data_IF_516337045075
#
_entry.id   IF_516337045075
#
_cell.length_a   1.000
_cell.length_b   1.000
_cell.length_c   1.000
_cell.angle_alpha   90.00
_cell.angle_beta   90.00
_cell.angle_gamma   90.00
#
_symmetry.space_group_name_H-M   'P 1'
#
loop_
_entity.id
_entity.type
_entity.pdbx_description
1 polymer ?
#
# COMPACT_ATOMS: atom_id res chain seq x y z
N UNK A 1 3.15 25.82 0.80
CA UNK A 1 3.50 23.97 0.82
C UNK A 1 4.61 23.60 -0.04
N UNK A 2 5.58 23.38 1.11
CA UNK A 2 6.56 22.96 -0.04
C UNK A 2 6.43 21.44 -0.33
N UNK A 3 5.97 21.15 -1.01
CA UNK A 3 5.78 19.31 -2.08
C UNK A 3 7.28 18.99 -2.72
N UNK A 4 7.89 18.13 -2.35
CA UNK A 4 8.86 17.77 -2.93
C UNK A 4 8.61 17.28 -4.50
N UNK A 5 9.61 18.18 -5.38
CA UNK A 5 9.36 18.13 -6.63
C UNK A 5 9.54 16.75 -7.09
N UNK A 6 10.32 15.89 -6.29
CA UNK A 6 10.61 14.18 -7.12
C UNK A 6 9.67 13.51 -6.81
N UNK A 7 8.39 13.30 -5.93
CA UNK A 7 7.20 12.62 -5.16
C UNK A 7 6.53 13.32 -6.60
N UNK A 8 6.28 14.22 -6.41
CA UNK A 8 5.18 15.67 -7.63
C UNK A 8 5.34 14.35 -9.13
N UNK A 9 6.78 14.80 -9.58
CA UNK A 9 6.60 13.79 -11.00
C UNK A 9 6.79 12.43 -11.08
N UNK A 10 7.24 12.15 -9.86
CA UNK A 10 6.71 10.91 -10.06
C UNK A 10 5.27 10.48 -10.45
N UNK A 11 4.33 10.89 -9.43
CA UNK A 11 2.93 11.27 -9.19
C UNK A 11 2.67 11.42 -10.84
N UNK A 12 3.35 12.75 -11.44
CA UNK A 12 3.19 12.83 -12.49
C UNK A 12 3.28 11.77 -13.93
N UNK A 13 4.11 11.03 -13.83
CA UNK A 13 4.49 9.87 -14.55
C UNK A 13 3.41 8.72 -14.69
N UNK A 14 3.34 8.44 -13.09
CA UNK A 14 1.97 7.48 -12.79
C UNK A 14 0.79 7.92 -13.18
N UNK A 15 0.16 9.12 -12.85
CA UNK A 15 -1.01 9.75 -13.75
C UNK A 15 -1.13 9.55 -14.92
N UNK A 16 0.28 9.75 -15.70
CA UNK A 16 0.20 9.83 -17.47
C UNK A 16 0.00 8.42 -17.86
N UNK A 17 1.18 7.07 -17.21
CA UNK A 17 0.50 5.93 -17.27
C UNK A 17 -0.80 5.56 -16.97
N UNK A 18 -1.26 6.01 -15.91
CA UNK A 18 -2.78 5.41 -15.87
C UNK A 18 -3.80 6.27 -16.66
N UNK A 19 -3.58 7.06 -17.81
CA UNK A 19 -4.65 7.69 -18.48
C UNK A 19 -4.16 7.23 -19.43
N UNK A 20 -3.04 6.99 -20.16
CA UNK A 20 -2.67 6.15 -21.21
C UNK A 20 -3.12 4.89 -21.29
N UNK A 21 -3.19 4.19 -20.62
CA UNK A 21 -4.05 2.86 -20.14
C UNK A 21 -5.70 3.36 -19.87
N UNK A 22 -6.10 3.61 -19.66
CA UNK A 22 -8.12 4.04 -20.11
C UNK A 22 -8.57 3.93 -18.54
N UNK A 23 -7.12 3.71 -17.20
CA UNK A 23 -7.83 3.47 -16.13
C UNK A 23 -8.80 5.32 -16.08
N UNK A 24 -8.26 5.81 -16.18
CA UNK A 24 -8.78 7.29 -15.58
C UNK A 24 -8.82 8.09 -16.76
N UNK A 25 -10.26 8.28 -16.52
CA UNK A 25 -10.72 9.54 -17.88
C UNK A 25 -9.83 10.38 -18.22
N UNK A 26 -9.01 9.59 -19.48
CA UNK A 26 -7.98 10.56 -20.34
C UNK A 26 -8.29 12.33 -20.63
N UNK A 27 -7.71 12.66 -21.23
CA UNK A 27 -8.01 14.07 -21.46
C UNK A 27 -8.64 13.61 -22.99
N UNK A 28 -8.62 13.24 -23.57
CA UNK A 28 -9.33 12.51 -25.08
C UNK A 28 -10.72 11.94 -25.05
N UNK A 29 -10.87 11.41 -23.87
CA UNK A 29 -12.34 10.89 -23.53
C UNK A 29 -13.46 11.70 -23.31
N UNK A 30 -14.49 11.84 -23.79
CA UNK A 30 -15.74 12.90 -23.62
C UNK A 30 -16.13 12.79 -21.81
N UNK A 31 -15.49 13.27 -21.08
CA UNK A 31 -16.03 13.20 -19.82
C UNK A 31 -17.70 13.24 -19.85
N UNK A 32 -18.32 11.95 -19.23
CA UNK A 32 -19.45 11.46 -18.66
C UNK A 32 -20.09 13.40 -18.23
N UNK A 33 -20.81 14.13 -18.84
CA UNK A 33 -21.93 15.11 -18.31
C UNK A 33 -22.40 14.57 -16.80
N UNK A 34 -22.82 13.03 -16.37
CA UNK A 34 -23.25 13.11 -15.23
C UNK A 34 -22.78 11.15 -14.97
N UNK A 35 -21.86 11.23 -14.17
CA UNK A 35 -21.63 9.71 -13.53
C UNK A 35 -22.40 9.07 -12.94
N UNK A 36 -23.39 8.57 -13.37
CA UNK A 36 -24.74 7.71 -12.81
C UNK A 36 -24.19 6.19 -12.09
N UNK A 37 -22.70 5.49 -12.58
CA UNK A 37 -22.62 4.33 -12.13
C UNK A 37 -20.99 5.22 -11.15
N UNK A 38 -21.22 3.64 -10.01
CA UNK A 38 -19.83 4.40 -9.06
C UNK A 38 -18.49 4.28 -9.57
N UNK A 39 -18.33 3.05 -10.54
CA UNK A 39 -17.10 3.31 -11.55
C UNK A 39 -17.29 4.12 -12.29
N UNK A 40 -17.80 4.99 -12.88
CA UNK A 40 -17.83 6.43 -13.92
C UNK A 40 -17.28 7.37 -13.38
N UNK A 41 -18.25 8.24 -11.30
CA UNK A 41 -17.54 8.58 -10.49
C UNK A 41 -15.91 8.28 -10.35
N UNK A 42 -15.43 7.54 -9.72
CA UNK A 42 -13.99 6.89 -9.79
C UNK A 42 -13.18 7.40 -10.56
N UNK A 43 -13.70 6.88 -11.96
CA UNK A 43 -12.33 7.64 -13.09
C UNK A 43 -12.43 9.17 -13.36
N UNK A 44 -13.79 9.86 -13.14
CA UNK A 44 -14.23 10.90 -13.11
C UNK A 44 -13.32 11.84 -11.73
N UNK A 45 -12.91 11.21 -10.55
CA UNK A 45 -12.65 11.64 -9.93
C UNK A 45 -11.22 12.47 -9.70
N UNK A 46 -10.80 13.61 -9.85
CA UNK A 46 -9.41 13.58 -9.51
C UNK A 46 -8.33 13.29 -8.75
N UNK A 47 -8.22 11.95 -8.40
CA UNK A 47 -7.60 11.28 -7.24
C UNK A 47 -5.68 11.85 -7.09
N UNK A 48 -5.05 12.08 -8.47
CA UNK A 48 -3.71 12.44 -8.14
C UNK A 48 -3.70 13.91 -8.36
N UNK A 49 -4.90 14.63 -8.55
CA UNK A 49 -4.94 16.69 -8.38
C UNK A 49 -4.63 15.82 -6.54
N UNK A 50 -5.25 15.55 -5.56
CA UNK A 50 -5.45 15.39 -3.86
C UNK A 50 -4.02 15.10 -4.02
N UNK A 51 -3.44 14.01 -4.28
CA UNK A 51 -2.22 12.84 -3.98
C UNK A 51 -1.06 14.04 -4.20
N UNK A 52 -1.23 14.80 -5.22
CA UNK A 52 -0.13 15.65 -5.67
C UNK A 52 0.23 17.32 -4.80
N UNK A 53 -1.29 17.25 -3.98
CA UNK A 53 -1.29 18.84 -3.58
C UNK A 53 -1.33 18.31 -1.77
N UNK A 54 -1.63 17.29 -1.40
CA UNK A 54 -1.79 17.02 0.08
C UNK A 54 -0.60 16.14 0.63
N UNK A 55 -0.42 17.01 1.41
CA UNK A 55 0.86 16.37 1.70
C UNK A 55 0.36 15.16 2.40
N UNK A 56 -0.38 14.66 3.43
CA UNK A 56 -0.83 13.37 3.75
C UNK A 56 -1.02 12.58 2.65
N UNK A 57 -1.53 12.57 1.93
CA UNK A 57 -2.19 11.73 0.76
C UNK A 57 -0.75 11.33 -0.12
N UNK A 58 0.44 12.69 -0.12
CA UNK A 58 1.39 12.22 -0.53
C UNK A 58 2.42 11.37 -0.28
N UNK A 59 2.35 11.42 1.25
CA UNK A 59 3.59 10.45 2.04
C UNK A 59 2.96 9.54 2.68
N UNK A 60 1.33 9.00 2.52
CA UNK A 60 0.56 7.98 2.88
C UNK A 60 0.96 6.67 2.10
N UNK A 61 0.78 6.55 0.40
CA UNK A 61 1.23 5.36 0.04
C UNK A 61 2.85 5.20 0.23
N UNK A 62 3.56 6.16 0.55
CA UNK A 62 5.04 5.62 0.66
C UNK A 62 5.42 5.10 2.01
N UNK A 63 5.29 5.83 2.77
CA UNK A 63 5.36 4.98 4.59
C UNK A 63 4.00 3.67 4.53
N UNK A 64 3.14 3.27 3.87
CA UNK A 64 2.56 2.65 3.98
C UNK A 64 3.46 1.21 2.89
N UNK A 65 4.12 1.46 1.74
CA UNK A 65 4.73 0.74 0.50
C UNK A 65 6.32 0.37 1.87
N UNK A 66 6.84 1.11 2.40
CA UNK A 66 8.11 1.07 3.02
C UNK A 66 7.40 0.19 4.35
N UNK A 67 6.79 0.61 4.85
CA UNK A 67 6.08 -0.63 6.36
C UNK A 67 5.62 -1.74 5.71
N UNK A 68 4.96 -1.62 4.47
CA UNK A 68 4.50 -2.78 4.04
C UNK A 68 5.75 -4.25 3.46
N UNK A 69 7.05 -3.55 3.05
CA UNK A 69 8.02 -4.21 2.61
C UNK A 69 8.75 -4.89 3.67
N UNK A 70 8.86 -4.00 4.67
CA UNK A 70 10.25 -4.22 6.36
C UNK A 70 9.03 -5.30 6.86
N UNK A 71 7.39 -5.04 7.00
CA UNK A 71 6.58 -6.43 7.87
C UNK A 71 6.90 -7.61 7.06
N UNK A 72 6.82 -7.32 5.26
CA UNK A 72 7.27 -8.61 4.65
C UNK A 72 8.56 -9.45 4.89
N UNK A 73 9.78 -8.63 4.75
CA UNK A 73 11.21 -9.36 5.62
C UNK A 73 11.12 -9.56 6.49
N UNK A 74 10.36 -8.96 7.89
CA UNK A 74 9.94 -9.87 9.46
C UNK A 74 9.21 -10.75 9.14
N UNK A 75 8.19 -10.96 8.20
CA UNK A 75 7.23 -12.30 8.18
C UNK A 75 8.37 -13.10 7.84
N UNK A 76 9.06 -13.14 6.69
CA UNK A 76 9.85 -14.18 6.08
C UNK A 76 10.63 -14.80 7.15
N UNK A 77 11.26 -13.75 7.84
CA UNK A 77 12.42 -13.98 9.21
C UNK A 77 11.79 -14.99 10.40
N UNK A 78 10.46 -14.30 10.69
CA UNK A 78 10.07 -15.13 11.70
C UNK A 78 9.50 -16.38 10.80
N UNK A 79 9.12 -16.72 9.96
CA UNK A 79 8.88 -18.26 9.35
C UNK A 79 9.41 -19.00 8.82
N UNK A 80 11.29 -18.45 8.98
CA UNK A 80 12.53 -19.52 8.77
C UNK A 80 12.42 -20.85 9.56
N UNK A 81 12.67 -21.93 8.55
CA UNK A 81 12.27 -23.30 9.40
C UNK A 81 13.24 -23.68 10.83
N UNK A 82 14.50 -22.40 11.41
CA UNK A 82 14.87 -22.44 11.87
C UNK A 82 14.25 -21.77 13.28
N UNK A 83 13.69 -21.05 12.93
CA UNK A 83 12.85 -20.28 13.91
C UNK A 83 11.58 -21.08 14.34
N UNK A 84 10.68 -21.50 12.95
CA UNK A 84 9.94 -22.27 13.54
C UNK A 84 10.24 -23.35 14.57
N UNK A 85 11.27 -24.21 14.20
CA UNK A 85 12.38 -25.05 15.18
C UNK A 85 12.82 -24.92 16.32
N UNK A 86 13.09 -23.81 16.86
CA UNK A 86 13.29 -23.57 18.17
C UNK A 86 11.79 -22.53 18.82
N UNK A 87 11.36 -22.14 17.91
CA UNK A 87 9.70 -21.85 18.59
C UNK A 87 8.98 -23.16 19.32
N UNK A 88 9.02 -24.31 18.33
CA UNK A 88 8.29 -25.61 18.74
C UNK A 88 8.89 -25.91 19.96
N UNK A 89 10.41 -26.32 20.07
CA UNK A 89 11.06 -26.65 20.65
C UNK A 89 10.63 -25.54 22.38
N UNK A 90 10.47 -24.75 22.13
CA UNK A 90 10.08 -23.98 23.52
C UNK A 90 8.54 -23.84 24.06
N UNK A 91 8.02 -23.85 22.90
CA UNK A 91 6.33 -24.42 23.17
C UNK A 91 6.39 -26.41 23.82
N UNK A 92 7.44 -26.88 23.71
CA UNK A 92 7.50 -28.30 24.30
C UNK A 92 8.04 -28.17 25.77
N UNK A 93 9.00 -26.81 25.94
CA UNK A 93 9.35 -26.78 27.32
C UNK A 93 8.39 -25.86 28.15
N UNK A 94 7.53 -25.55 27.60
CA UNK A 94 6.86 -24.53 28.32
C UNK A 94 5.50 -25.81 29.24
N UNK A 95 5.12 -26.26 27.82
CA UNK A 95 4.20 -27.81 28.26
C UNK A 95 4.51 -28.59 29.17
N UNK A 96 5.74 -28.70 29.24
CA UNK A 96 6.45 -29.65 30.19
C UNK A 96 6.32 -28.55 31.95
N UNK A 97 6.50 -28.08 31.58
CA UNK A 97 6.76 -26.97 32.66
C UNK A 97 4.91 -26.76 33.29
N UNK A 98 4.64 -26.46 32.37
CA UNK A 98 2.73 -26.63 33.11
C UNK A 98 2.66 -27.68 33.37
N UNK A 99 2.72 -28.72 32.71
CA UNK A 99 2.38 -30.23 33.55
C UNK A 99 3.20 -30.82 34.61
N UNK A 100 4.46 -30.13 34.87
CA UNK A 100 5.23 -30.39 36.49
C UNK A 100 4.13 -29.07 37.87
N UNK A 101 3.72 -28.34 37.33
CA UNK A 101 3.82 -27.07 38.15
C UNK A 101 1.96 -27.24 38.91
N UNK A 102 1.50 -28.36 38.09
CA UNK A 102 0.02 -29.24 39.01
C UNK A 102 0.39 -30.02 39.68
#
# INVERSE_FOLDING_TARGET
MVTPSLLRNLYGQIEKVWRDNGFIAGKSGRHMKFPYTLSAKIAQFPVFFYIKNNWIWMYWPVGASVSLYVFAKIHALANSEANVKSWQQTQLKNAEKEAHGH
#
